data_IF_497298662174
#
_entry.id   IF_497298662174
#
_cell.length_a   1.000
_cell.length_b   1.000
_cell.length_c   1.000
_cell.angle_alpha   90.00
_cell.angle_beta   90.00
_cell.angle_gamma   90.00
#
_symmetry.space_group_name_H-M   'P 1'
#
loop_
_entity.id
_entity.type
_entity.pdbx_description
1 polymer ?
#
# COMPACT_ATOMS: atom_id res chain seq x y z
N UNK A 1 19.85 -2.29 -9.72
CA UNK A 1 19.59 -2.97 -8.50
C UNK A 1 19.92 -1.77 -7.75
N UNK A 2 18.75 -1.27 -6.84
CA UNK A 2 19.13 -0.07 -5.87
C UNK A 2 18.15 -0.94 -5.27
N UNK A 3 18.27 -1.91 -3.95
CA UNK A 3 17.35 -2.41 -3.39
C UNK A 3 16.98 -0.97 -2.03
N UNK A 4 16.05 -0.75 -2.70
CA UNK A 4 14.95 -0.01 -1.82
C UNK A 4 15.40 -0.45 -0.27
N UNK A 5 16.09 0.90 0.45
CA UNK A 5 16.03 0.44 1.98
C UNK A 5 14.71 1.02 2.42
N UNK A 6 14.04 0.08 2.49
CA UNK A 6 12.39 0.26 3.39
C UNK A 6 12.92 0.69 4.31
N UNK A 7 12.64 1.42 4.58
CA UNK A 7 12.60 2.17 6.49
C UNK A 7 12.25 1.58 7.10
N UNK A 8 13.22 1.31 8.23
CA UNK A 8 12.83 0.61 9.38
C UNK A 8 11.57 1.21 10.33
N UNK A 9 11.44 2.66 10.25
CA UNK A 9 10.43 3.16 10.39
C UNK A 9 9.30 2.96 10.39
N UNK A 10 9.16 2.96 8.85
CA UNK A 10 7.85 2.18 8.25
C UNK A 10 7.13 1.03 8.44
N UNK A 11 8.17 0.02 8.64
CA UNK A 11 8.15 -1.37 9.08
C UNK A 11 7.00 -1.49 10.41
N UNK A 12 7.72 -0.35 11.15
CA UNK A 12 7.77 -0.59 12.52
C UNK A 12 6.04 -0.31 12.78
N UNK A 13 5.99 1.32 12.19
CA UNK A 13 4.51 1.63 12.21
C UNK A 13 3.05 1.05 11.03
N UNK A 14 3.82 0.36 10.29
CA UNK A 14 3.06 -0.49 9.68
C UNK A 14 2.36 -1.74 10.69
N UNK A 15 2.98 -2.34 11.40
CA UNK A 15 3.09 -3.73 12.37
C UNK A 15 2.39 -3.07 13.58
N UNK A 16 2.37 -1.98 13.72
CA UNK A 16 1.62 -1.29 15.08
C UNK A 16 0.12 -1.35 14.54
N UNK A 17 -0.19 -0.42 13.08
CA UNK A 17 -1.15 -0.43 12.61
C UNK A 17 -2.26 -1.75 12.63
N UNK A 18 -1.12 -2.60 12.32
CA UNK A 18 -1.63 -4.11 12.05
C UNK A 18 -2.46 -5.05 13.32
N UNK A 19 -1.42 -4.69 14.21
CA UNK A 19 -1.85 -5.13 15.80
C UNK A 19 -3.08 -4.73 16.38
N UNK A 20 -3.27 -3.25 16.05
CA UNK A 20 -4.59 -2.32 16.36
C UNK A 20 -5.64 -2.82 15.34
N UNK A 21 -5.90 -3.03 14.04
CA UNK A 21 -6.72 -3.90 13.65
C UNK A 21 -6.97 -5.29 13.50
N UNK A 22 -5.87 -6.07 13.66
CA UNK A 22 -5.75 -7.50 13.65
C UNK A 22 -6.62 -7.76 15.15
N UNK A 23 -6.39 -6.90 16.57
CA UNK A 23 -6.65 -7.34 17.89
C UNK A 23 -8.61 -7.53 17.26
N UNK A 24 -8.51 -8.87 17.56
CA UNK A 24 -10.14 -9.22 17.57
C UNK A 24 -10.71 -10.17 19.89
N UNK A 25 -12.17 -9.25 19.67
CA UNK A 25 -12.60 -9.76 20.90
C UNK A 25 -12.84 -10.85 20.83
N UNK A 26 -12.27 -11.82 22.65
CA UNK A 26 -12.04 -12.86 22.85
C UNK A 26 -13.21 -13.20 23.84
N UNK A 27 -14.00 -13.97 23.75
CA UNK A 27 -15.36 -14.88 24.97
C UNK A 27 -14.68 -14.42 25.88
N UNK A 28 -13.73 -15.05 26.27
CA UNK A 28 -13.22 -14.28 28.03
C UNK A 28 -12.80 -13.41 28.50
N UNK A 29 -12.97 -12.22 27.39
CA UNK A 29 -12.19 -10.87 27.71
C UNK A 29 -13.51 -10.09 28.11
N UNK A 30 -13.22 -9.11 29.20
CA UNK A 30 -14.38 -8.31 29.51
C UNK A 30 -14.16 -6.81 28.35
N UNK A 31 -15.17 -6.39 28.06
CA UNK A 31 -15.51 -5.14 27.14
C UNK A 31 -14.42 -3.74 27.57
N UNK A 32 -14.50 -4.17 28.78
CA UNK A 32 -13.60 -2.42 29.41
C UNK A 32 -12.18 -2.78 29.59
N UNK A 33 -11.41 -3.99 29.22
CA UNK A 33 -10.41 -4.52 29.00
C UNK A 33 -10.23 -4.23 27.63
N UNK A 34 -10.76 -5.12 26.79
CA UNK A 34 -10.68 -4.95 25.21
C UNK A 34 -11.00 -3.40 24.93
N UNK A 35 -11.50 -2.51 25.57
CA UNK A 35 -11.29 -0.97 24.80
C UNK A 35 -10.24 -0.54 25.75
N UNK A 36 -9.72 -0.74 26.69
CA UNK A 36 -8.35 -0.39 27.48
C UNK A 36 -7.21 -0.71 26.57
N UNK A 37 -6.88 -2.17 25.83
CA UNK A 37 -6.07 -2.47 24.58
C UNK A 37 -6.38 -1.96 23.44
N UNK A 38 -7.36 -1.83 23.10
CA UNK A 38 -7.32 -1.19 22.11
C UNK A 38 -7.38 0.54 22.10
N UNK A 39 -7.19 1.07 22.51
CA UNK A 39 -6.44 2.80 23.03
C UNK A 39 -5.07 2.38 23.25
N UNK A 40 -4.71 1.61 23.94
CA UNK A 40 -3.19 1.23 24.16
C UNK A 40 -2.72 0.95 22.71
N UNK A 41 -3.14 0.56 22.00
CA UNK A 41 -2.67 0.05 20.39
C UNK A 41 -2.74 1.26 19.29
N UNK A 42 -4.39 1.72 19.92
CA UNK A 42 -4.48 3.19 18.63
C UNK A 42 -3.29 3.94 19.49
N UNK A 43 -2.52 4.23 20.52
CA UNK A 43 -1.71 5.22 20.50
C UNK A 43 -0.40 4.81 20.26
N UNK A 44 -0.12 3.68 20.42
CA UNK A 44 1.05 3.10 19.75
C UNK A 44 1.52 3.36 18.10
N UNK A 45 0.43 2.77 17.66
CA UNK A 45 0.23 3.18 15.89
C UNK A 45 0.35 4.90 15.49
N UNK A 46 -0.55 5.38 16.56
CA UNK A 46 -0.72 6.66 15.80
C UNK A 46 -0.05 7.81 16.77
N UNK A 47 0.76 7.79 17.72
CA UNK A 47 1.73 8.09 18.43
C UNK A 47 1.41 9.63 18.65
N UNK A 48 0.06 10.04 19.33
CA UNK A 48 -0.38 11.34 19.51
C UNK A 48 0.31 12.41 20.36
N UNK A 49 1.83 11.44 21.32
CA UNK A 49 2.42 12.62 21.61
C UNK A 49 3.77 13.09 21.17
N UNK A 50 3.67 12.64 19.57
CA UNK A 50 4.66 13.10 18.71
C UNK A 50 4.34 13.44 17.66
N UNK A 51 3.23 13.30 17.30
CA UNK A 51 1.80 13.42 15.86
C UNK A 51 1.44 14.78 16.14
N UNK A 52 1.57 15.62 15.57
CA UNK A 52 0.34 16.52 15.52
C UNK A 52 -1.29 16.10 14.66
N UNK A 53 -2.39 16.88 15.07
CA UNK A 53 -3.40 16.08 14.48
C UNK A 53 -3.48 16.32 13.22
N UNK A 54 -3.27 16.73 12.33
CA UNK A 54 -2.75 17.10 11.11
C UNK A 54 -2.17 15.80 10.54
N UNK A 55 -0.87 15.51 11.54
CA UNK A 55 -0.15 14.31 11.04
C UNK A 55 -1.06 12.56 11.19
N UNK A 56 -1.97 12.60 12.32
CA UNK A 56 -2.98 11.78 12.70
C UNK A 56 -3.19 11.48 11.32
N UNK A 57 -4.36 12.64 10.79
CA UNK A 57 -5.29 12.51 9.74
C UNK A 57 -4.56 11.83 8.78
N UNK A 58 -3.27 12.45 8.48
CA UNK A 58 -2.88 11.48 7.11
C UNK A 58 -2.24 10.43 7.22
N UNK A 59 -2.01 9.83 8.61
CA UNK A 59 -1.63 8.43 8.49
C UNK A 59 -3.50 7.72 8.76
N UNK A 60 -3.73 8.32 8.65
CA UNK A 60 -5.61 7.69 8.31
C UNK A 60 -5.89 7.22 7.21
N UNK A 61 -5.55 8.53 6.67
CA UNK A 61 -5.88 9.04 5.15
C UNK A 61 -5.22 7.58 4.27
N UNK A 62 -4.16 8.14 4.45
CA UNK A 62 -2.81 7.06 3.90
C UNK A 62 -3.41 5.29 4.07
N UNK A 63 -4.14 4.91 5.44
CA UNK A 63 -4.57 3.52 5.87
C UNK A 63 -5.73 3.17 4.31
N UNK A 64 -6.04 4.16 4.70
CA UNK A 64 -7.51 4.18 3.44
C UNK A 64 -7.34 4.22 2.29
N UNK A 65 -6.41 5.19 1.93
CA UNK A 65 -5.61 4.78 0.48
C UNK A 65 -5.52 3.38 0.01
N UNK A 66 -4.79 3.32 0.76
CA UNK A 66 -3.89 2.25 0.79
C UNK A 66 -4.83 0.80 0.45
N UNK A 67 -6.17 0.68 1.16
CA UNK A 67 -7.02 0.00 1.26
C UNK A 67 -7.62 -0.54 0.06
N UNK A 68 -7.95 1.17 -0.39
CA UNK A 68 -8.79 1.08 -1.50
C UNK A 68 -8.17 0.70 -3.25
N UNK A 69 -7.12 0.86 -3.12
CA UNK A 69 -6.01 0.89 -4.51
C UNK A 69 -7.31 -0.65 -5.15
N UNK A 70 -6.66 -0.72 -6.44
CA UNK A 70 -7.02 -2.13 -7.25
C UNK A 70 -5.78 -3.50 -6.26
N UNK A 71 -6.55 -4.70 -6.53
CA UNK A 71 -5.72 -5.71 -6.08
C UNK A 71 -3.90 -5.71 -6.22
N UNK A 72 -4.00 -5.35 -7.17
CA UNK A 72 -2.20 -5.66 -8.08
C UNK A 72 -1.68 -4.20 -7.64
N UNK A 73 -2.10 -3.10 -7.64
CA UNK A 73 -1.34 -1.92 -7.26
C UNK A 73 -1.42 -2.00 -5.93
N UNK A 74 -2.74 -2.77 -5.31
CA UNK A 74 -2.43 -2.85 -3.41
C UNK A 74 -1.23 -2.97 -3.03
N UNK A 75 -0.91 -4.43 -3.37
CA UNK A 75 1.03 -5.45 -3.55
C UNK A 75 1.48 -4.51 -4.20
N UNK A 76 1.66 -3.77 -5.03
CA UNK A 76 3.09 -3.15 -5.68
C UNK A 76 3.23 -2.08 -4.10
N UNK A 77 2.05 -1.24 -4.16
CA UNK A 77 2.40 -0.28 -3.18
C UNK A 77 2.71 -0.59 -1.98
N UNK A 78 2.24 -1.39 -1.39
CA UNK A 78 2.40 -1.83 0.06
C UNK A 78 3.93 -2.25 0.15
N UNK A 79 4.07 -2.98 -0.60
CA UNK A 79 5.50 -3.65 -0.95
C UNK A 79 6.46 -2.66 -0.65
N UNK A 80 6.40 -1.27 -1.06
CA UNK A 80 7.78 -0.57 -0.58
C UNK A 80 7.38 0.75 0.64
N UNK A 81 5.89 0.17 1.46
CA UNK A 81 5.48 0.56 2.70
C UNK A 81 5.73 2.08 2.66
N UNK A 82 5.21 2.72 1.76
CA UNK A 82 5.17 4.26 2.31
C UNK A 82 4.80 4.64 3.15
N UNK A 83 5.05 5.87 3.79
CA UNK A 83 5.04 6.64 4.79
C UNK A 83 4.29 7.78 4.81
N UNK A 84 3.55 8.19 3.92
CA UNK A 84 2.66 9.49 3.38
C UNK A 84 1.87 9.31 2.14
N UNK A 85 1.27 10.12 2.10
CA UNK A 85 -0.11 10.13 1.21
C UNK A 85 0.80 10.70 0.01
N UNK A 86 1.31 11.55 -0.67
CA UNK A 86 2.30 11.83 -1.53
C UNK A 86 2.87 10.52 -1.89
N UNK A 87 3.70 9.91 -0.98
CA UNK A 87 4.53 8.26 -1.68
C UNK A 87 3.80 7.89 -2.26
N UNK A 88 2.67 7.26 -1.55
CA UNK A 88 1.67 6.49 -2.02
C UNK A 88 1.31 6.58 -3.60
N UNK A 89 0.93 7.82 -3.92
CA UNK A 89 -0.11 8.44 -5.08
C UNK A 89 1.57 8.62 -5.97
N UNK A 90 2.65 8.77 -5.70
CA UNK A 90 3.52 9.03 -6.63
C UNK A 90 4.12 7.09 -6.72
N UNK A 91 3.88 6.47 -5.70
CA UNK A 91 4.18 5.06 -6.43
C UNK A 91 3.05 4.34 -6.87
N UNK A 92 1.60 5.16 -7.19
CA UNK A 92 0.91 4.33 -7.54
C UNK A 92 0.29 4.93 -9.00
N UNK A 93 1.06 6.00 -9.51
CA UNK A 93 1.11 6.77 -10.91
C UNK A 93 2.21 5.72 -11.63
N UNK A 94 3.31 5.83 -10.80
CA UNK A 94 4.49 4.67 -11.59
C UNK A 94 3.75 3.59 -11.77
N UNK A 95 3.25 3.05 -11.15
CA UNK A 95 2.49 1.50 -11.13
C UNK A 95 1.50 1.41 -12.79
N UNK A 96 0.43 2.39 -12.57
CA UNK A 96 0.14 2.88 -14.07
C UNK A 96 0.81 3.13 -15.32
N UNK A 97 2.06 3.66 -14.99
CA UNK A 97 2.85 3.87 -15.97
C UNK A 97 3.20 2.90 -16.56
N UNK A 98 3.92 1.95 -15.67
CA UNK A 98 4.17 0.54 -16.14
C UNK A 98 3.52 -0.59 -16.72
N UNK A 99 2.23 -0.40 -16.49
CA UNK A 99 1.04 -1.12 -17.09
C UNK A 99 1.02 -0.63 -18.57
N UNK A 100 0.89 0.76 -18.38
CA UNK A 100 0.55 1.46 -20.02
C UNK A 100 1.77 0.81 -20.92
N UNK A 101 3.23 0.54 -20.09
CA UNK A 101 4.30 0.52 -21.21
C UNK A 101 4.08 -1.17 -21.27
N UNK A 102 4.02 -1.48 -20.72
CA UNK A 102 3.49 -3.46 -21.04
C UNK A 102 2.54 -4.11 -21.93
N UNK A 103 1.27 -2.47 -21.88
CA UNK A 103 0.67 -3.43 -22.41
C UNK A 103 1.32 -2.67 -24.36
N UNK A 104 1.48 -1.63 -24.46
CA UNK A 104 2.54 -0.88 -25.89
C UNK A 104 3.01 -1.87 -26.23
N UNK A 105 4.14 -2.63 -25.58
CA UNK A 105 4.98 -3.62 -25.82
C UNK A 105 4.87 -4.71 -26.21
N UNK A 106 3.50 -5.13 -25.60
CA UNK A 106 2.81 -6.03 -26.18
C UNK A 106 1.88 -6.33 -27.35
N UNK A 107 1.52 -4.80 -27.10
CA UNK A 107 0.37 -4.73 -28.70
C UNK A 107 1.60 -4.08 -29.72
N UNK A 108 2.77 -4.06 -29.63
CA UNK A 108 3.90 -3.84 -30.88
C UNK A 108 3.97 -5.29 -31.23
N UNK A 109 4.53 -5.84 -30.69
CA UNK A 109 4.84 -7.35 -30.95
C UNK A 109 3.58 -7.68 -31.44
N UNK A 110 2.41 -8.29 -30.81
CA UNK A 110 1.50 -8.79 -31.43
C UNK A 110 0.93 -7.78 -32.70
N UNK A 111 1.58 -6.71 -33.26
CA UNK A 111 1.26 -6.28 -34.52
C UNK A 111 2.68 -6.52 -35.44
N UNK A 112 3.76 -6.27 -34.70
CA UNK A 112 5.13 -7.05 -35.64
C UNK A 112 4.60 -8.51 -36.25
N UNK A 113 3.84 -9.48 -35.25
CA UNK A 113 3.53 -10.57 -36.60
C UNK A 113 2.47 -11.18 -37.06
N UNK A 114 1.74 -9.88 -36.44
CA UNK A 114 0.56 -9.83 -37.80
C UNK A 114 1.09 -9.13 -39.14
N UNK A 115 2.14 -8.27 -38.86
CA UNK A 115 2.54 -7.86 -40.54
C UNK A 115 3.68 -8.76 -41.00
N UNK A 116 4.42 -9.71 -40.05
CA UNK A 116 5.08 -10.63 -40.70
C UNK A 116 4.38 -11.72 -41.12
N UNK A 117 3.01 -11.99 -40.64
CA UNK A 117 2.43 -12.83 -41.26
C UNK A 117 1.59 -13.07 -42.63
N UNK A 118 1.65 -11.35 -43.20
CA UNK A 118 1.15 -10.90 -44.06
C UNK A 118 1.89 -10.96 -45.51
N UNK A 119 3.26 -10.73 -44.86
CA UNK A 119 4.45 -10.10 -45.95
C UNK A 119 4.90 -12.28 -46.13
N UNK A 120 4.22 -12.95 -45.56
CA UNK A 120 4.48 -14.82 -45.88
C UNK A 120 3.19 -15.18 -46.51
N UNK A 121 2.34 -14.49 -46.87
CA UNK A 121 1.48 -14.71 -47.45
C UNK A 121 0.90 -14.12 -48.91
N UNK A 122 1.63 -13.23 -48.92
CA UNK A 122 1.98 -12.58 -50.76
C UNK A 122 3.07 -13.28 -51.32
#
# INVERSE_FOLDING_TARGET
>A
MKDVLVDQGALLTEALRQRFRQYSYQEAEEPQEVCKRLREFCRQWLMPEKHSKEQILELVILEQFLTILPPEMQCWVRDRCPQACSQAVSLAEEFLRSQKQEIKVTLAYKFGEIVDLQDKMC
#
